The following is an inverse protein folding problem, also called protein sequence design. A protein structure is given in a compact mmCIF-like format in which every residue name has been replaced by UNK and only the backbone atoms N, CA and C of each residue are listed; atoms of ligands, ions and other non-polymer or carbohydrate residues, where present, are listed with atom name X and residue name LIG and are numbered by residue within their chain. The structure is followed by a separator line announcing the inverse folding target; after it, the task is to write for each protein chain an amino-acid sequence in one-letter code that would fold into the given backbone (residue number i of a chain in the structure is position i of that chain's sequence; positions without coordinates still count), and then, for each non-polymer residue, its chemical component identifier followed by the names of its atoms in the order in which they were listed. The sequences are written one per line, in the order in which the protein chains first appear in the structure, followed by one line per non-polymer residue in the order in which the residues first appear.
data_IF_652708885465
#
_entry.id   IF_652708885465
#
_cell.length_a   1.000
_cell.length_b   1.000
_cell.length_c   1.000
_cell.angle_alpha   90.00
_cell.angle_beta   90.00
_cell.angle_gamma   90.00
#
_symmetry.space_group_name_H-M   'P 1'
#
loop_
_entity.id
_entity.type
_entity.pdbx_description
1 polymer ?
#
# COMPACT_ATOMS: atom_id res chain seq x y z
N UNK A 1 -34.65 -12.78 63.93
CA UNK A 1 -33.72 -12.73 62.35
C UNK A 1 -34.18 -11.65 61.17
N UNK A 2 -33.49 -11.04 60.94
CA UNK A 2 -33.36 -10.13 60.11
C UNK A 2 -33.18 -10.00 58.50
N UNK A 3 -34.75 -10.55 58.14
CA UNK A 3 -34.78 -10.53 56.62
C UNK A 3 -34.35 -9.17 55.80
N UNK A 4 -33.90 -8.23 56.31
CA UNK A 4 -33.25 -7.20 55.54
C UNK A 4 -31.92 -7.12 55.07
N UNK A 5 -31.09 -8.74 55.69
CA UNK A 5 -29.83 -8.90 55.24
C UNK A 5 -29.98 -9.24 53.92
N UNK A 6 -30.49 -10.22 53.26
CA UNK A 6 -30.36 -10.34 52.11
C UNK A 6 -30.67 -10.02 50.89
N UNK A 7 -31.47 -8.99 51.10
CA UNK A 7 -32.37 -7.94 50.05
C UNK A 7 -30.65 -7.05 49.74
N UNK A 8 -30.40 -7.31 50.21
CA UNK A 8 -28.60 -6.27 49.75
C UNK A 8 -27.84 -6.89 49.13
N UNK A 9 -27.84 -8.33 49.01
CA UNK A 9 -27.07 -8.95 48.63
C UNK A 9 -26.97 -9.32 47.00
N UNK A 10 -28.04 -9.34 47.27
CA UNK A 10 -29.02 -9.72 45.59
C UNK A 10 -28.79 -8.49 44.17
N UNK A 11 -28.52 -7.08 44.84
CA UNK A 11 -28.60 -5.94 44.62
C UNK A 11 -26.75 -5.97 43.91
N UNK A 12 -26.08 -6.28 44.65
CA UNK A 12 -24.87 -5.92 44.33
C UNK A 12 -24.48 -7.32 43.42
N UNK A 13 -24.69 -8.07 43.22
CA UNK A 13 -24.66 -9.31 42.08
C UNK A 13 -24.56 -9.16 40.75
N UNK A 14 -26.27 -8.19 40.67
CA UNK A 14 -26.83 -7.67 39.77
C UNK A 14 -26.08 -6.88 38.62
N UNK A 15 -25.26 -5.84 39.68
CA UNK A 15 -24.32 -4.97 38.97
C UNK A 15 -22.95 -5.20 38.10
N UNK A 16 -22.71 -6.56 38.70
CA UNK A 16 -21.29 -6.80 38.41
C UNK A 16 -21.45 -7.72 37.15
N UNK A 17 -22.45 -7.93 36.78
CA UNK A 17 -23.40 -8.51 35.43
C UNK A 17 -23.29 -7.30 34.09
N UNK A 18 -22.97 -6.27 34.36
CA UNK A 18 -22.82 -5.40 33.02
C UNK A 18 -21.29 -4.68 32.96
N UNK A 19 -20.40 -5.74 33.13
CA UNK A 19 -19.28 -5.58 31.88
C UNK A 19 -19.35 -5.29 30.55
N UNK A 20 -19.26 -4.23 30.78
CA UNK A 20 -19.18 -3.48 29.14
C UNK A 20 -18.14 -4.65 28.32
N UNK A 21 -18.88 -5.49 27.96
CA UNK A 21 -18.20 -6.03 26.30
C UNK A 21 -17.36 -5.34 26.03
N UNK A 22 -16.41 -4.35 26.13
CA UNK A 22 -15.27 -3.59 25.42
C UNK A 22 -15.19 -4.36 23.80
N UNK A 23 -16.05 -4.24 22.99
CA UNK A 23 -15.69 -4.95 21.86
C UNK A 23 -14.37 -4.78 21.48
N UNK A 24 -13.98 -5.94 21.04
CA UNK A 24 -12.27 -5.78 20.33
C UNK A 24 -12.64 -5.83 18.66
N UNK A 25 -12.63 -4.37 18.43
CA UNK A 25 -12.53 -4.23 17.10
C UNK A 25 -11.00 -4.01 16.82
N UNK A 26 -10.28 -5.28 16.21
CA UNK A 26 -9.02 -5.03 15.45
C UNK A 26 -9.06 -4.65 14.12
N UNK A 27 -8.78 -3.00 13.88
CA UNK A 27 -8.45 -3.18 11.91
C UNK A 27 -7.21 -2.85 12.10
N UNK A 28 -6.41 -3.86 11.45
CA UNK A 28 -5.38 -3.52 10.54
C UNK A 28 -5.29 -3.33 9.50
N UNK A 29 -4.85 -1.94 8.71
CA UNK A 29 -4.02 -1.96 7.57
C UNK A 29 -2.86 -2.34 6.97
N UNK A 30 -2.51 -3.41 6.45
CA UNK A 30 -1.04 -3.03 6.18
C UNK A 30 -0.48 -3.22 4.55
N UNK A 31 0.40 -2.37 4.20
CA UNK A 31 0.54 -2.05 2.67
C UNK A 31 1.97 -2.44 2.46
N UNK A 32 2.26 -3.70 2.04
CA UNK A 32 3.76 -4.21 1.37
C UNK A 32 4.41 -3.78 0.51
N UNK A 33 5.67 -3.07 -0.15
CA UNK A 33 5.97 -3.05 -1.26
C UNK A 33 7.02 -3.96 -1.70
N UNK A 34 6.80 -4.35 -2.95
CA UNK A 34 8.10 -4.96 -3.46
C UNK A 34 9.48 -5.17 -3.70
N UNK A 35 10.00 -5.02 -4.11
CA UNK A 35 11.37 -5.32 -4.22
C UNK A 35 12.20 -4.17 -4.76
N UNK A 36 11.25 -3.09 -5.45
CA UNK A 36 11.84 -1.85 -6.20
C UNK A 36 11.15 -0.87 -4.39
N UNK A 37 10.27 -1.34 -3.98
CA UNK A 37 10.03 -0.17 -2.32
C UNK A 37 8.92 0.72 -2.91
N UNK A 38 8.40 1.76 -2.52
CA UNK A 38 7.58 2.52 -2.85
C UNK A 38 7.75 3.60 -4.13
N UNK A 39 6.78 3.05 -5.02
CA UNK A 39 6.75 4.34 -6.00
C UNK A 39 6.96 5.15 -6.03
N UNK A 40 7.65 6.46 -6.93
CA UNK A 40 7.73 7.55 -6.92
C UNK A 40 7.10 8.53 -6.80
N UNK A 41 7.02 9.84 -6.03
CA UNK A 41 5.82 10.68 -5.82
C UNK A 41 5.83 10.83 -6.99
N UNK A 42 4.31 11.72 -7.12
CA UNK A 42 3.77 12.54 -8.59
C UNK A 42 4.70 13.40 -8.57
N UNK A 43 5.37 14.31 -7.48
CA UNK A 43 6.21 15.68 -7.64
C UNK A 43 7.27 14.84 -8.11
N UNK A 44 7.79 14.05 -8.31
CA UNK A 44 9.04 13.31 -8.78
C UNK A 44 9.00 12.94 -10.27
N UNK A 45 7.82 12.46 -10.26
CA UNK A 45 7.39 12.12 -11.91
C UNK A 45 6.90 13.94 -12.43
N UNK A 46 6.53 14.89 -12.24
CA UNK A 46 6.22 16.38 -12.36
C UNK A 46 7.66 16.74 -13.14
N UNK A 47 8.43 16.32 -12.41
CA UNK A 47 10.14 16.57 -13.11
C UNK A 47 10.44 16.44 -13.91
N UNK A 48 10.29 15.21 -14.52
CA UNK A 48 10.65 14.30 -15.72
C UNK A 48 9.83 15.22 -17.18
N UNK A 49 11.03 15.83 -17.75
CA UNK A 49 10.63 16.48 -18.95
C UNK A 49 11.16 16.17 -20.56
N UNK A 50 10.67 15.79 -20.94
CA UNK A 50 10.97 14.86 -22.82
C UNK A 50 11.43 15.75 -23.35
N UNK A 51 12.44 15.26 -23.58
CA UNK A 51 13.57 15.86 -24.19
C UNK A 51 15.04 17.29 -23.87
N UNK A 52 14.57 16.94 -22.23
CA UNK A 52 15.59 17.67 -21.37
C UNK A 52 15.85 16.67 -20.45
N UNK A 53 14.83 15.69 -19.83
CA UNK A 53 15.45 14.98 -18.71
C UNK A 53 16.48 14.15 -19.14
N UNK A 54 17.91 13.76 -18.43
CA UNK A 54 18.45 13.32 -18.73
C UNK A 54 18.71 11.56 -18.36
N UNK A 55 19.16 10.32 -19.06
CA UNK A 55 18.83 8.97 -18.60
C UNK A 55 19.81 9.26 -17.32
N UNK A 56 20.75 9.69 -17.32
CA UNK A 56 21.70 9.70 -15.70
C UNK A 56 20.94 9.99 -14.65
N UNK A 57 20.01 10.95 -14.87
CA UNK A 57 19.28 11.52 -13.57
C UNK A 57 18.21 10.77 -13.81
N UNK A 58 17.18 9.74 -14.15
CA UNK A 58 16.49 8.60 -14.25
C UNK A 58 17.03 7.79 -13.26
N UNK A 59 18.61 7.40 -13.84
CA UNK A 59 18.72 6.17 -13.17
C UNK A 59 19.31 7.03 -11.38
N UNK A 60 19.67 8.30 -10.92
CA UNK A 60 19.88 8.86 -9.84
C UNK A 60 18.58 8.83 -9.15
N UNK A 61 17.65 8.96 -9.51
CA UNK A 61 16.42 9.47 -8.88
C UNK A 61 15.69 8.11 -8.54
N UNK A 62 15.55 7.08 -9.43
CA UNK A 62 14.52 5.95 -9.41
C UNK A 62 15.76 4.65 -9.16
N UNK A 63 16.72 4.73 -9.49
CA UNK A 63 17.76 3.64 -8.73
C UNK A 63 18.19 3.14 -10.36
N UNK A 64 18.14 1.45 -10.65
CA UNK A 64 17.96 0.53 -11.49
C UNK A 64 16.93 -0.09 -11.48
N UNK A 65 16.91 0.07 -13.04
CA UNK A 65 15.54 -0.38 -14.11
C UNK A 65 15.19 -1.84 -13.51
N UNK A 66 13.76 -2.13 -13.64
CA UNK A 66 13.47 -3.73 -13.66
C UNK A 66 13.96 -4.26 -14.44
N UNK A 67 13.97 -4.08 -15.90
CA UNK A 67 14.04 -4.21 -17.20
C UNK A 67 14.52 -2.94 -17.86
N UNK A 68 15.78 -3.78 -18.84
CA UNK A 68 16.66 -2.62 -20.02
C UNK A 68 15.95 -3.39 -21.10
N UNK A 69 15.88 -2.59 -22.21
CA UNK A 69 15.81 -3.21 -23.44
C UNK A 69 16.40 -2.09 -24.41
N UNK A 70 16.82 -2.84 -25.79
CA UNK A 70 17.35 -1.30 -26.77
C UNK A 70 16.05 -1.43 -27.98
N UNK A 71 15.51 -1.21 -28.50
CA UNK A 71 14.57 -1.08 -29.88
C UNK A 71 15.56 -1.07 -31.04
N UNK A 72 15.56 -1.78 -32.11
CA UNK A 72 15.95 -1.59 -33.78
C UNK A 72 16.51 -0.59 -33.99
N UNK A 73 15.70 0.72 -33.80
CA UNK A 73 16.16 2.28 -34.08
C UNK A 73 17.07 2.66 -33.11
N UNK A 74 17.66 1.55 -31.93
CA UNK A 74 18.96 2.15 -30.92
C UNK A 74 17.98 2.93 -29.93
N UNK A 75 16.85 2.77 -30.34
CA UNK A 75 15.96 3.54 -28.89
C UNK A 75 16.29 3.05 -27.47
N UNK A 76 16.54 3.15 -26.45
CA UNK A 76 17.21 2.68 -25.25
C UNK A 76 15.27 2.63 -24.59
N UNK A 77 14.79 1.51 -23.67
CA UNK A 77 13.39 1.49 -22.65
C UNK A 77 14.33 1.06 -21.81
N UNK A 78 13.66 2.00 -20.79
CA UNK A 78 13.69 1.41 -19.36
C UNK A 78 12.85 1.48 -18.69
N UNK A 79 12.28 0.28 -18.13
CA UNK A 79 10.76 -0.54 -17.26
C UNK A 79 11.56 -0.43 -15.59
N UNK A 80 10.59 0.59 -15.11
CA UNK A 80 10.37 0.12 -13.39
C UNK A 80 9.03 -0.44 -13.43
N UNK A 81 9.05 -1.42 -12.61
CA UNK A 81 8.16 -2.32 -11.77
C UNK A 81 8.00 -1.82 -10.34
N UNK A 82 7.01 -1.52 -10.18
CA UNK A 82 6.62 -1.30 -8.63
C UNK A 82 5.21 -1.74 -8.15
N UNK A 83 5.10 -2.86 -7.33
CA UNK A 83 3.61 -3.52 -6.56
C UNK A 83 3.59 -3.07 -5.04
N UNK A 84 2.36 -2.69 -4.44
CA UNK A 84 1.72 -2.77 -3.73
C UNK A 84 0.84 -3.78 -3.52
N UNK A 85 0.58 -4.53 -2.51
CA UNK A 85 0.31 -5.22 -1.41
C UNK A 85 -0.41 -4.99 -0.89
N UNK A 86 -2.17 -4.63 -0.38
CA UNK A 86 -2.84 -4.07 0.57
C UNK A 86 -3.49 -5.35 1.23
N UNK A 87 -3.17 -5.61 2.75
CA UNK A 87 -3.73 -6.26 3.33
C UNK A 87 -4.59 -5.77 3.95
N UNK A 88 -5.98 -5.56 4.01
CA UNK A 88 -6.85 -5.44 4.90
C UNK A 88 -7.53 -6.19 5.64
N UNK A 89 -7.71 -6.41 6.92
CA UNK A 89 -7.90 -6.88 7.80
C UNK A 89 -8.97 -6.53 8.46
N UNK A 90 -10.43 -6.78 8.55
CA UNK A 90 -11.40 -6.03 10.02
C UNK A 90 -11.88 -7.81 10.53
N UNK A 91 -11.68 -7.85 11.98
CA UNK A 91 -12.00 -8.77 13.03
C UNK A 91 -12.95 -8.13 13.74
N UNK A 92 -14.45 -8.80 13.83
CA UNK A 92 -15.31 -8.03 14.95
C UNK A 92 -15.40 -9.56 15.41
N UNK A 93 -15.02 -9.37 16.62
CA UNK A 93 -14.71 -10.40 17.85
C UNK A 93 -16.17 -11.04 17.84
N UNK A 94 -16.21 -12.21 17.97
CA UNK A 94 -15.84 -13.42 17.47
C UNK A 94 -16.00 -14.08 16.32
N UNK A 95 -16.65 -13.59 15.20
CA UNK A 95 -17.52 -14.41 14.30
C UNK A 95 -17.47 -13.47 12.65
N UNK A 96 -16.70 -12.44 12.65
CA UNK A 96 -16.62 -11.59 11.44
C UNK A 96 -15.59 -11.65 11.24
N UNK A 97 -14.93 -12.38 10.16
CA UNK A 97 -13.74 -11.91 9.28
C UNK A 97 -13.77 -11.91 7.91
N UNK A 98 -13.34 -10.09 7.98
CA UNK A 98 -12.91 -9.68 6.58
C UNK A 98 -11.78 -9.44 6.01
N UNK A 99 -11.23 -9.71 5.03
CA UNK A 99 -10.09 -9.66 4.33
C UNK A 99 -10.31 -9.13 3.07
N UNK A 100 -10.47 -8.26 2.95
CA UNK A 100 -9.59 -7.48 1.35
C UNK A 100 -8.44 -7.32 0.86
N UNK A 101 -7.41 -9.03 -0.05
CA UNK A 101 -6.78 -8.74 -0.59
C UNK A 101 -6.11 -7.99 -1.92
N UNK A 102 -5.84 -6.58 -2.12
CA UNK A 102 -5.87 -5.78 -3.51
C UNK A 102 -3.95 -5.95 -4.15
N UNK A 103 -3.85 -6.12 -4.67
CA UNK A 103 -2.48 -6.21 -5.69
C UNK A 103 -2.64 -4.67 -6.62
N UNK A 104 -1.94 -3.77 -6.45
CA UNK A 104 -1.72 -3.06 -7.17
C UNK A 104 -0.10 -2.80 -7.96
N UNK A 105 0.17 -3.00 -9.69
CA UNK A 105 1.31 -2.68 -9.97
C UNK A 105 1.02 -1.92 -10.86
N UNK A 106 2.20 -0.50 -10.97
CA UNK A 106 2.10 0.41 -11.26
C UNK A 106 3.82 -0.05 -12.23
N UNK A 107 3.86 0.69 -13.76
CA UNK A 107 4.86 0.33 -14.28
C UNK A 107 4.98 1.67 -14.91
N UNK A 108 6.50 2.12 -14.70
CA UNK A 108 7.00 3.40 -15.60
C UNK A 108 7.69 3.28 -16.53
N UNK A 109 7.42 3.52 -17.68
CA UNK A 109 8.58 3.38 -18.64
C UNK A 109 8.95 4.48 -19.64
N UNK A 110 10.42 4.64 -19.78
CA UNK A 110 10.94 5.69 -20.07
C UNK A 110 11.96 4.99 -21.66
N UNK A 111 11.24 6.07 -23.04
CA UNK A 111 12.19 6.15 -24.07
C UNK A 111 13.46 6.64 -23.76
N UNK A 112 14.44 6.31 -24.15
CA UNK A 112 15.74 7.01 -24.42
C UNK A 112 15.87 7.26 -25.51
N UNK A 113 16.95 8.04 -26.26
CA UNK A 113 17.57 8.67 -27.15
C UNK A 113 18.44 9.91 -27.16
N UNK A 114 19.79 9.23 -27.70
CA UNK A 114 21.17 10.15 -27.18
C UNK A 114 21.44 10.46 -25.87
N UNK A 115 20.83 9.65 -25.00
CA UNK A 115 21.39 9.62 -23.39
C UNK A 115 19.84 10.74 -23.14
N UNK A 116 19.04 11.12 -23.83
CA UNK A 116 17.84 12.23 -23.23
C UNK A 116 16.23 11.29 -22.99
N UNK A 117 15.78 11.61 -22.60
CA UNK A 117 14.25 10.92 -22.15
C UNK A 117 13.38 11.52 -23.31
N UNK A 118 13.06 11.06 -24.37
CA UNK A 118 12.37 11.35 -25.51
C UNK A 118 11.14 10.87 -24.81
N UNK A 119 10.54 9.97 -24.06
CA UNK A 119 9.18 9.69 -23.83
C UNK A 119 8.94 8.68 -22.54
N UNK A 120 8.12 9.38 -21.44
CA UNK A 120 7.77 8.57 -20.63
C UNK A 120 6.05 8.11 -20.25
N UNK A 121 6.12 7.56 -19.72
CA UNK A 121 4.29 6.80 -19.56
C UNK A 121 4.27 6.17 -18.49
N UNK A 122 2.90 6.17 -17.94
CA UNK A 122 3.15 4.93 -16.67
C UNK A 122 1.70 4.09 -16.83
N UNK A 123 1.54 2.96 -16.17
CA UNK A 123 0.73 2.14 -16.47
C UNK A 123 0.60 1.78 -15.24
N UNK A 124 -0.84 1.52 -14.68
CA UNK A 124 -1.43 0.87 -13.70
C UNK A 124 -2.58 -0.56 -13.57
N UNK A 125 -2.22 -1.78 -12.93
CA UNK A 125 -3.27 -2.56 -13.27
C UNK A 125 -3.70 -2.63 -11.80
N UNK A 126 -4.52 -3.10 -11.46
CA UNK A 126 -4.91 -3.65 -10.23
C UNK A 126 -5.98 -4.84 -10.07
N UNK A 127 -5.21 -5.81 -8.89
CA UNK A 127 -5.37 -6.98 -9.37
C UNK A 127 -7.18 -7.61 -7.84
#
# INVERSE_FOLDING_TARGET
MNKHALRKGIGVLLLASMLPVAGCLVYSNDSRYGDKGKPPTAHTLDQIQSGTTTKDWVLATLGEPSHESTTKDGTEVLEYQYSRKKDNQFILCPFVFISDDGEERQTLYFEIEDGVVTKFWKETSKT
#
